data_IF_767999706455
#
_entry.id   IF_767999706455
#
_cell.length_a   1.000
_cell.length_b   1.000
_cell.length_c   1.000
_cell.angle_alpha   90.00
_cell.angle_beta   90.00
_cell.angle_gamma   90.00
#
_symmetry.space_group_name_H-M   'P 1'
#
loop_
_entity.id
_entity.type
_entity.pdbx_description
1 polymer ?
#
# COMPACT_ATOMS: atom_id res chain seq x y z
N UNK A 1 -7.41 25.65 5.46
CA UNK A 1 -7.06 25.90 3.91
C UNK A 1 -6.39 24.91 3.14
N UNK A 2 -5.92 23.74 3.07
CA UNK A 2 -4.92 23.44 2.45
C UNK A 2 -4.58 23.61 0.77
N UNK A 3 -3.68 23.88 0.71
CA UNK A 3 -3.49 24.04 -0.67
C UNK A 3 -3.00 23.21 -1.26
N UNK A 4 -4.42 22.57 -1.85
CA UNK A 4 -3.75 21.63 -3.39
C UNK A 4 -3.46 22.43 -4.22
N UNK A 5 -1.88 22.00 -4.89
CA UNK A 5 -1.19 22.27 -5.78
C UNK A 5 -2.28 21.90 -6.94
N UNK A 6 -2.93 22.67 -7.31
CA UNK A 6 -3.92 22.73 -8.19
C UNK A 6 -3.44 21.89 -9.76
N UNK A 7 -2.51 22.20 -9.82
CA UNK A 7 -1.31 21.66 -11.10
C UNK A 7 -0.93 20.37 -10.86
N UNK A 8 -0.94 19.28 -10.19
CA UNK A 8 -0.33 17.69 -9.95
C UNK A 8 -1.27 16.83 -10.26
N UNK A 9 -2.60 16.85 -10.27
CA UNK A 9 -3.81 16.23 -10.93
C UNK A 9 -4.48 16.40 -12.02
N UNK A 10 -4.89 15.32 -12.77
CA UNK A 10 -5.89 16.26 -13.93
C UNK A 10 -7.41 15.90 -12.95
N UNK A 11 -8.01 16.43 -13.89
CA UNK A 11 -9.44 16.17 -12.75
C UNK A 11 -10.06 15.14 -12.62
N UNK A 12 -9.87 14.01 -13.04
CA UNK A 12 -10.23 12.56 -12.94
C UNK A 12 -9.55 11.90 -11.70
N UNK A 13 -8.65 12.53 -12.25
CA UNK A 13 -7.04 11.46 -11.23
C UNK A 13 -7.16 12.74 -9.81
N UNK A 14 -7.82 13.56 -9.79
CA UNK A 14 -7.99 14.40 -8.66
C UNK A 14 -9.31 14.18 -7.45
N UNK A 15 -10.15 13.97 -8.28
CA UNK A 15 -11.70 13.19 -7.63
C UNK A 15 -11.20 11.74 -7.23
N UNK A 16 -10.30 10.99 -7.74
CA UNK A 16 -9.80 9.82 -6.90
C UNK A 16 -8.73 10.15 -6.05
N UNK A 17 -7.99 10.83 -5.97
CA UNK A 17 -6.83 11.29 -4.54
C UNK A 17 -7.92 11.45 -3.90
N UNK A 18 -8.72 13.46 -3.84
CA UNK A 18 -9.33 13.19 -3.00
C UNK A 18 -10.30 11.98 -1.78
N UNK A 19 -10.88 11.65 -2.75
CA UNK A 19 -11.73 9.90 -1.94
C UNK A 19 -10.53 8.95 -1.56
N UNK A 20 -9.30 8.50 -1.55
CA UNK A 20 -8.05 8.16 -1.18
C UNK A 20 -7.60 9.15 0.43
N UNK A 21 -7.64 10.54 0.08
CA UNK A 21 -7.25 11.04 0.74
C UNK A 21 -8.74 10.86 2.13
N UNK A 22 -9.77 11.18 1.73
CA UNK A 22 -10.84 11.25 2.99
C UNK A 22 -10.91 9.86 3.34
N UNK A 23 -10.85 8.23 2.78
CA UNK A 23 -10.93 6.99 3.04
C UNK A 23 -9.74 7.09 3.96
N UNK A 24 -8.81 7.48 3.81
CA UNK A 24 -7.11 8.02 4.84
C UNK A 24 -7.16 8.35 6.08
N UNK A 25 -8.08 9.45 6.07
CA UNK A 25 -7.56 10.09 7.60
C UNK A 25 -8.76 9.97 7.95
N UNK A 26 -10.55 9.61 7.65
CA UNK A 26 -10.95 9.31 8.37
C UNK A 26 -11.69 7.58 8.93
N UNK A 27 -11.05 6.73 8.33
CA UNK A 27 -11.01 5.24 8.31
C UNK A 27 -10.73 5.04 9.79
N UNK A 28 -11.43 4.54 11.39
CA UNK A 28 -11.25 3.35 12.30
C UNK A 28 -10.87 1.89 11.65
N UNK A 29 -10.06 1.98 12.71
CA UNK A 29 -9.70 0.34 12.44
C UNK A 29 -9.00 -0.08 11.25
N UNK A 30 -9.04 -1.15 10.26
CA UNK A 30 -8.69 -1.76 9.73
C UNK A 30 -9.13 -1.75 8.83
N UNK A 31 -7.68 -1.49 7.36
CA UNK A 31 -8.43 -1.23 6.02
C UNK A 31 -7.25 -1.30 4.99
N UNK A 32 -7.64 -1.90 3.95
CA UNK A 32 -7.00 -2.04 2.34
C UNK A 32 -7.04 -1.55 1.29
N UNK A 33 -6.51 -0.59 0.78
CA UNK A 33 -7.05 -0.06 -0.70
C UNK A 33 -6.22 0.04 -1.86
N UNK A 34 -6.61 -0.54 -2.66
CA UNK A 34 -6.41 -0.27 -3.50
C UNK A 34 -5.87 0.43 -4.73
N UNK A 35 -4.58 1.41 -5.34
CA UNK A 35 -4.45 2.29 -6.00
C UNK A 35 -4.01 2.09 -7.42
N UNK A 36 -4.43 2.14 -8.03
CA UNK A 36 -3.86 2.13 -9.77
C UNK A 36 -3.18 3.37 -10.06
N UNK A 37 -1.93 3.46 -10.06
CA UNK A 37 -1.43 4.60 -10.54
C UNK A 37 -0.42 4.26 -11.89
N UNK A 38 0.12 5.18 -12.35
CA UNK A 38 1.74 4.82 -12.61
C UNK A 38 2.85 5.12 -11.66
N UNK A 39 3.94 4.49 -11.98
CA UNK A 39 4.95 4.78 -11.22
C UNK A 39 5.66 6.10 -11.04
N UNK A 40 4.72 7.37 -11.78
CA UNK A 40 5.28 8.75 -11.53
C UNK A 40 4.39 9.27 -10.73
N UNK A 41 3.09 8.94 -11.15
CA UNK A 41 2.00 8.95 -9.90
C UNK A 41 2.16 8.80 -8.56
N UNK A 42 2.19 7.38 -8.53
CA UNK A 42 2.52 6.59 -6.81
C UNK A 42 3.74 7.20 -6.39
N UNK A 43 4.53 8.00 -6.72
CA UNK A 43 5.18 9.08 -5.75
C UNK A 43 4.59 9.92 -5.35
N UNK A 44 4.13 11.02 -6.39
CA UNK A 44 3.65 12.02 -6.21
C UNK A 44 2.24 11.72 -4.99
N UNK A 45 1.64 10.62 -5.80
CA UNK A 45 0.82 10.02 -4.08
C UNK A 45 0.81 9.96 -2.92
N UNK A 46 1.78 9.54 -2.83
CA UNK A 46 2.58 8.86 -1.47
C UNK A 46 2.88 10.56 -0.45
N UNK A 47 3.65 11.29 -1.34
CA UNK A 47 4.45 12.96 -1.19
C UNK A 47 2.75 13.86 -0.59
N UNK A 48 2.22 13.41 -1.58
CA UNK A 48 1.24 14.87 -1.22
C UNK A 48 0.13 14.39 -0.04
N UNK A 49 -0.19 12.95 0.12
CA UNK A 49 -0.50 12.24 1.55
C UNK A 49 0.03 12.42 2.39
N UNK A 50 1.41 12.36 2.78
CA UNK A 50 2.40 12.80 4.12
C UNK A 50 2.30 13.66 4.06
N UNK A 51 2.13 14.94 3.16
CA UNK A 51 2.02 16.55 3.37
C UNK A 51 0.63 16.90 4.37
N UNK A 52 -0.69 15.80 3.11
CA UNK A 52 -2.12 16.32 3.66
C UNK A 52 -2.39 15.79 4.91
N UNK A 53 -2.27 14.54 5.16
CA UNK A 53 -2.73 13.60 6.31
C UNK A 53 -1.16 14.21 7.02
N UNK A 54 -1.02 14.96 8.48
CA UNK A 54 -0.32 15.32 8.98
C UNK A 54 -0.03 14.75 10.65
N UNK A 55 -1.32 14.19 11.09
CA UNK A 55 -2.00 13.67 12.32
C UNK A 55 -1.58 12.19 12.04
N UNK A 56 -0.92 11.81 11.09
CA UNK A 56 -1.38 10.02 11.23
C UNK A 56 0.37 9.74 10.51
N UNK A 57 0.90 8.65 11.14
CA UNK A 57 2.33 7.69 10.67
C UNK A 57 1.87 7.38 9.25
N UNK A 58 2.95 7.25 8.70
CA UNK A 58 2.84 7.11 7.07
C UNK A 58 4.39 6.78 7.05
N UNK A 59 3.96 5.32 6.53
CA UNK A 59 5.91 4.63 5.54
C UNK A 59 5.04 4.05 4.38
N UNK A 60 6.76 3.83 3.83
CA UNK A 60 6.52 2.92 2.30
C UNK A 60 7.59 1.58 2.17
N UNK A 61 7.00 0.46 2.50
CA UNK A 61 7.17 -0.29 2.22
C UNK A 61 7.08 -0.61 0.50
N UNK A 62 9.18 -0.76 -0.02
CA UNK A 62 8.90 -0.65 -1.31
C UNK A 62 9.42 -2.36 -1.50
N UNK A 63 8.49 -2.79 -2.48
CA UNK A 63 8.97 -4.32 -3.59
C UNK A 63 9.78 -4.36 -4.39
N UNK A 64 11.03 -4.14 -5.00
CA UNK A 64 11.82 -4.45 -6.29
C UNK A 64 12.38 -5.73 -6.27
N UNK A 65 11.52 -6.33 -5.65
CA UNK A 65 12.62 -7.94 -5.84
C UNK A 65 11.24 -8.92 -6.08
N UNK A 66 10.90 -10.13 -6.04
CA UNK A 66 9.91 -11.51 -6.13
C UNK A 66 10.07 -11.21 -4.28
N UNK A 67 8.90 -11.42 -3.42
CA UNK A 67 9.31 -12.02 -2.53
C UNK A 67 7.93 -12.95 -2.34
N UNK A 68 8.11 -13.94 -1.13
CA UNK A 68 7.26 -15.05 -0.76
C UNK A 68 6.09 -15.11 -0.10
N UNK A 69 6.30 -13.80 0.91
CA UNK A 69 5.28 -13.74 1.62
C UNK A 69 5.04 -12.46 2.64
N UNK A 70 4.40 -11.35 2.05
CA UNK A 70 4.15 -10.44 2.27
C UNK A 70 3.80 -9.85 3.98
N UNK A 71 3.38 -10.72 4.44
CA UNK A 71 2.98 -10.43 6.22
C UNK A 71 4.27 -10.96 6.76
N UNK A 72 5.34 -10.99 6.45
CA UNK A 72 6.50 -11.07 7.24
C UNK A 72 7.10 -9.93 7.52
N UNK A 73 7.10 -9.18 5.87
CA UNK A 73 7.76 -8.24 5.54
C UNK A 73 7.38 -7.02 6.10
N UNK A 74 5.33 -7.13 6.43
CA UNK A 74 4.65 -6.12 6.96
C UNK A 74 5.10 -6.29 8.32
N UNK A 75 5.23 -7.01 9.34
CA UNK A 75 5.33 -7.61 10.35
C UNK A 75 6.85 -6.89 10.83
N UNK A 76 8.03 -7.23 10.29
CA UNK A 76 9.08 -7.11 10.32
C UNK A 76 9.11 -5.05 10.32
N UNK A 77 8.26 -4.33 9.59
CA UNK A 77 8.18 -2.98 9.17
C UNK A 77 7.72 -2.33 10.45
N UNK A 78 6.64 -3.21 10.77
CA UNK A 78 5.57 -2.14 11.74
C UNK A 78 6.28 -2.85 13.20
N UNK A 79 7.02 -3.71 13.45
CA UNK A 79 7.51 -4.39 14.84
C UNK A 79 7.82 -3.33 15.88
N UNK A 80 8.38 -2.73 15.93
CA UNK A 80 9.09 -1.32 16.23
C UNK A 80 8.41 -0.21 16.48
N UNK A 81 7.51 0.20 15.55
CA UNK A 81 6.90 1.69 15.35
C UNK A 81 5.82 1.57 15.05
N UNK A 82 4.45 1.58 15.36
CA UNK A 82 2.81 1.78 14.83
C UNK A 82 2.60 2.66 14.02
N UNK A 83 2.25 2.17 12.45
CA UNK A 83 2.23 2.68 11.38
C UNK A 83 0.49 2.66 11.29
N UNK A 84 0.21 4.11 10.99
CA UNK A 84 -1.04 3.95 10.86
C UNK A 84 -1.70 4.15 8.98
N UNK A 85 -0.75 4.36 8.59
CA UNK A 85 -0.69 3.90 6.94
C UNK A 85 0.79 3.92 6.59
N UNK A 86 0.46 2.18 6.00
CA UNK A 86 1.51 1.79 4.93
C UNK A 86 1.04 2.01 3.24
N UNK A 87 1.89 2.46 2.72
CA UNK A 87 2.37 2.38 1.70
C UNK A 87 2.83 0.71 1.22
N UNK A 88 2.38 0.19 -0.17
CA UNK A 88 3.61 -1.13 -0.46
C UNK A 88 3.12 -1.07 -1.99
N UNK A 89 4.65 -0.64 -1.98
CA UNK A 89 4.65 -0.19 -3.64
C UNK A 89 5.22 -1.69 -4.36
N UNK A 90 5.28 -1.42 -5.60
CA UNK A 90 5.87 -2.64 -6.25
C UNK A 90 5.59 -4.25 -6.46
N UNK A 91 4.17 -4.36 -5.93
CA UNK A 91 3.16 -5.48 -5.74
C UNK A 91 3.67 -6.09 -7.19
N UNK A 92 3.65 -5.21 -8.58
CA UNK A 92 3.30 -5.82 -9.71
C UNK A 92 4.84 -6.73 -10.07
N UNK A 93 6.13 -6.32 -9.30
CA UNK A 93 7.43 -7.24 -9.51
C UNK A 93 7.29 -8.02 -8.47
N UNK A 94 6.51 -8.47 -7.55
CA UNK A 94 6.83 -9.22 -6.37
C UNK A 94 6.15 -10.35 -6.16
N UNK A 95 5.26 -10.43 -6.46
CA UNK A 95 4.08 -11.70 -6.95
C UNK A 95 4.34 -12.45 -8.05
N UNK A 96 5.87 -12.92 -8.26
CA UNK A 96 6.02 -14.05 -9.44
C UNK A 96 4.58 -14.69 -9.32
N UNK A 97 3.39 -14.42 -10.71
CA UNK A 97 2.32 -14.97 -10.08
C UNK A 97 2.37 -16.85 -11.04
N UNK A 98 3.18 -16.95 -11.82
CA UNK A 98 3.41 -18.31 -12.49
C UNK A 98 3.79 -19.23 -10.93
N UNK A 99 4.66 -18.87 -10.19
CA UNK A 99 4.59 -19.62 -8.83
C UNK A 99 3.87 -19.92 -8.03
N UNK A 100 3.27 -18.56 -7.81
CA UNK A 100 2.32 -18.23 -6.49
C UNK A 100 1.24 -18.90 -7.00
N UNK A 101 0.27 -18.71 -8.27
CA UNK A 101 -0.80 -19.28 -8.70
C UNK A 101 -0.34 -21.18 -8.85
N UNK A 102 0.48 -21.70 -9.48
CA UNK A 102 0.74 -22.96 -9.22
C UNK A 102 1.37 -23.38 -7.54
N UNK A 103 1.52 -22.80 -7.00
CA UNK A 103 1.95 -23.53 -5.36
C UNK A 103 0.58 -23.40 -4.87
N UNK A 104 -0.71 -22.19 -4.84
CA UNK A 104 -1.22 -22.21 -4.10
C UNK A 104 -2.76 -23.11 -4.85
N UNK A 105 -2.40 -23.35 -5.98
CA UNK A 105 -3.21 -24.53 -6.04
C UNK A 105 -3.03 -25.90 -6.20
N UNK A 106 -1.61 -26.14 -6.12
CA UNK A 106 -1.30 -27.83 -5.89
C UNK A 106 -1.21 -27.14 -4.14
N UNK A 107 -1.59 -26.62 -3.46
CA UNK A 107 -0.97 -27.11 -2.05
C UNK A 107 -1.99 -26.01 -1.20
N UNK A 108 -3.54 -26.07 -1.06
CA UNK A 108 -4.38 -25.06 -0.58
C UNK A 108 -4.29 -24.97 0.88
N UNK A 109 -3.93 -25.89 1.65
CA UNK A 109 -3.97 -26.32 3.16
C UNK A 109 -2.35 -26.02 3.51
N UNK A 110 -1.45 -26.05 3.10
CA UNK A 110 -0.11 -26.08 4.03
C UNK A 110 0.73 -24.40 3.94
N UNK A 111 -0.02 -23.70 3.71
CA UNK A 111 0.52 -22.01 3.94
C UNK A 111 -0.32 -20.99 5.12
N UNK A 112 -1.10 -21.78 5.83
CA UNK A 112 -1.68 -21.43 7.21
C UNK A 112 -1.56 -22.33 8.73
N UNK A 113 -0.27 -23.66 7.96
CA UNK A 113 -0.29 -24.30 9.09
C UNK A 113 1.31 -23.69 9.77
N UNK A 114 0.70 -22.69 10.60
CA UNK A 114 2.13 -22.47 11.99
C UNK A 114 2.40 -23.68 12.83
N UNK A 115 3.64 -24.39 12.71
CA UNK A 115 3.88 -25.28 13.79
C UNK A 115 3.59 -24.20 14.97
N UNK A 116 3.01 -25.34 15.97
CA UNK A 116 2.69 -24.03 17.12
C UNK A 116 4.00 -24.56 18.34
#
# INVERSE_FOLDING_TARGET
MSRLNSTTFRSDEQESYLRLKRDLSWREGFGILFVRCTPVQEKIIIEEIQQDINDKTVDVLKLDHSIYNLYDLIEQKINDNPIDILFISGLEKSLALDDYIKHTLENPKKSYQREA
#
